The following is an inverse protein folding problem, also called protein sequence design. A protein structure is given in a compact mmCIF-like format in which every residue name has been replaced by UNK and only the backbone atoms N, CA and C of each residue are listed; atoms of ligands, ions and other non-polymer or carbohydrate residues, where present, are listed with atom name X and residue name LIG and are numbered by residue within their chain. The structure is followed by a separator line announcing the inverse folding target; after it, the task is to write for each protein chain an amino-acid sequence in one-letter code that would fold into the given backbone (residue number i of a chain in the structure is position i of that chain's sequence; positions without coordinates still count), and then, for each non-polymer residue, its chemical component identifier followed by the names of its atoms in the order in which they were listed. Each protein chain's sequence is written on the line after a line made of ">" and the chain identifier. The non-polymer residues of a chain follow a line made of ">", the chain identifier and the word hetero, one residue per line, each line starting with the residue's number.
data_IF_360247922176
#
_entry.id   IF_360247922176
#
_cell.length_a   1.000
_cell.length_b   1.000
_cell.length_c   1.000
_cell.angle_alpha   90.00
_cell.angle_beta   90.00
_cell.angle_gamma   90.00
#
_symmetry.space_group_name_H-M   'P 1'
#
loop_
_entity.id
_entity.type
_entity.pdbx_description
1 polymer ?
#
# COMPACT_ATOMS: atom_id res chain seq x y z
N UNK A 1 -8.84 23.51 -5.66
CA UNK A 1 -7.84 22.10 -5.90
C UNK A 1 -9.67 21.31 -5.82
N UNK A 2 -9.77 20.52 -6.93
CA UNK A 2 -11.20 19.67 -6.77
C UNK A 2 -10.83 18.41 -5.78
N UNK A 3 -11.81 18.32 -4.91
CA UNK A 3 -12.00 17.08 -3.56
C UNK A 3 -11.68 16.10 -4.44
N UNK A 4 -10.46 15.38 -4.16
CA UNK A 4 -10.27 13.68 -4.13
C UNK A 4 -10.96 12.94 -4.06
N UNK A 5 -11.84 12.88 -2.80
CA UNK A 5 -12.98 11.85 -2.86
C UNK A 5 -13.79 12.02 -3.88
N UNK A 6 -14.42 13.02 -3.77
CA UNK A 6 -15.32 13.31 -4.93
C UNK A 6 -15.53 12.81 -6.32
N UNK A 7 -14.02 12.97 -6.85
CA UNK A 7 -13.50 12.45 -8.06
C UNK A 7 -13.32 10.77 -8.12
N UNK A 8 -13.27 10.29 -7.16
CA UNK A 8 -13.41 8.86 -7.00
C UNK A 8 -14.89 7.80 -6.95
N UNK A 9 -15.58 8.93 -5.87
CA UNK A 9 -16.61 8.58 -5.58
C UNK A 9 -17.78 8.06 -6.65
N UNK A 10 -17.39 10.27 -7.38
CA UNK A 10 -18.28 10.49 -8.35
C UNK A 10 -18.27 11.18 -9.45
N UNK A 11 -17.24 10.58 -10.08
CA UNK A 11 -16.58 10.73 -11.35
C UNK A 11 -16.98 11.19 -12.63
N UNK A 12 -18.52 10.49 -12.80
CA UNK A 12 -18.97 11.09 -13.95
C UNK A 12 -20.24 12.42 -13.22
N UNK A 13 -20.61 12.81 -12.34
CA UNK A 13 -20.73 13.77 -11.83
C UNK A 13 -19.98 15.19 -11.81
N UNK A 14 -19.10 14.37 -11.29
CA UNK A 14 -18.02 15.35 -11.65
C UNK A 14 -17.25 15.86 -13.15
N UNK A 15 -17.40 14.83 -13.98
CA UNK A 15 -17.48 15.39 -15.68
C UNK A 15 -18.62 16.16 -16.06
N UNK A 16 -19.25 16.15 -15.54
CA UNK A 16 -20.76 17.07 -16.25
C UNK A 16 -20.67 18.04 -15.81
N UNK A 17 -20.51 18.49 -14.39
CA UNK A 17 -20.27 20.12 -14.04
C UNK A 17 -18.66 20.72 -14.40
N UNK A 18 -17.80 19.32 -14.99
CA UNK A 18 -16.89 20.16 -15.71
C UNK A 18 -17.12 20.59 -17.00
N UNK A 19 -17.72 19.78 -17.83
CA UNK A 19 -18.38 19.91 -18.76
C UNK A 19 -19.11 20.84 -19.52
N UNK A 20 -20.08 21.29 -18.31
CA UNK A 20 -20.24 23.01 -18.50
C UNK A 20 -19.57 23.77 -18.28
N UNK A 21 -18.30 23.60 -18.51
CA UNK A 21 -17.38 24.69 -17.77
C UNK A 21 -16.16 24.93 -19.17
N UNK A 22 -16.71 23.66 -20.27
CA UNK A 22 -15.77 23.36 -21.49
C UNK A 22 -14.79 22.51 -20.93
N UNK A 23 -14.58 21.80 -20.07
CA UNK A 23 -13.23 20.83 -19.97
C UNK A 23 -14.11 19.51 -19.54
N UNK A 24 -13.29 18.82 -20.64
CA UNK A 24 -13.39 17.39 -20.44
C UNK A 24 -12.88 16.51 -19.65
N UNK A 25 -13.46 15.86 -18.30
CA UNK A 25 -12.82 15.32 -17.49
C UNK A 25 -12.66 13.64 -18.49
N UNK A 26 -11.88 12.96 -18.28
CA UNK A 26 -11.71 11.66 -18.47
C UNK A 26 -11.51 10.71 -17.72
N UNK A 27 -12.83 10.37 -17.12
CA UNK A 27 -13.68 9.56 -16.46
C UNK A 27 -12.64 8.02 -17.18
N UNK A 28 -12.42 7.68 -18.09
CA UNK A 28 -11.84 6.22 -18.46
C UNK A 28 -10.86 6.15 -17.67
N UNK A 29 -9.60 6.78 -18.27
CA UNK A 29 -8.01 7.25 -17.62
C UNK A 29 -8.48 7.51 -16.06
N UNK A 30 -9.27 8.16 -15.50
CA UNK A 30 -9.00 8.10 -14.00
C UNK A 30 -9.60 7.37 -13.38
N UNK A 31 -10.45 6.02 -13.80
CA UNK A 31 -10.75 4.84 -13.13
C UNK A 31 -9.75 3.87 -13.50
N UNK A 32 -9.27 3.86 -14.51
CA UNK A 32 -7.37 3.04 -15.02
C UNK A 32 -6.49 3.43 -13.75
N UNK A 33 -6.50 5.10 -13.45
CA UNK A 33 -4.92 5.09 -12.85
C UNK A 33 -5.84 4.59 -11.24
N UNK A 34 -6.82 4.97 -10.43
CA UNK A 34 -7.61 4.35 -9.50
C UNK A 34 -7.42 2.69 -9.22
N UNK A 35 -7.89 2.18 -10.45
CA UNK A 35 -7.27 0.79 -10.06
C UNK A 35 -6.16 -0.05 -10.07
N UNK A 36 -5.44 0.66 -10.67
CA UNK A 36 -3.99 0.33 -10.62
C UNK A 36 -3.23 1.26 -9.02
N UNK A 37 -3.54 2.14 -8.73
CA UNK A 37 -3.59 2.68 -7.44
C UNK A 37 -3.13 1.65 -6.38
N UNK A 38 -5.38 1.14 -6.71
CA UNK A 38 -5.53 -0.03 -5.49
C UNK A 38 -4.59 -1.08 -5.59
N UNK A 39 -4.18 -1.85 -6.80
CA UNK A 39 -2.86 -2.66 -6.96
C UNK A 39 -1.77 -2.51 -6.07
N UNK A 40 -1.26 -1.45 -6.71
CA UNK A 40 -0.17 -1.00 -6.14
C UNK A 40 0.01 -0.81 -4.49
N UNK A 41 -1.17 -0.19 -3.65
CA UNK A 41 -1.67 -0.37 -2.21
C UNK A 41 -1.36 -1.58 -1.90
N UNK A 42 -2.28 -2.61 -2.46
CA UNK A 42 -2.26 -4.16 -1.71
C UNK A 42 -0.71 -4.83 -1.87
N UNK A 43 0.14 -4.24 -3.72
CA UNK A 43 1.24 -4.83 -2.93
C UNK A 43 2.36 -4.29 -2.11
N UNK A 44 2.38 -3.51 -1.92
CA UNK A 44 3.04 -2.57 -0.97
C UNK A 44 2.95 -2.56 0.53
N UNK A 45 1.37 -2.81 0.98
CA UNK A 45 1.16 -3.39 2.37
C UNK A 45 1.54 -5.06 2.19
N UNK A 46 1.85 -5.67 1.28
CA UNK A 46 1.78 -7.40 0.89
C UNK A 46 3.58 -7.00 1.13
N UNK A 47 4.40 -6.60 0.39
CA UNK A 47 5.29 -6.28 0.87
C UNK A 47 6.05 -6.34 2.44
N UNK A 48 5.53 -5.05 3.01
CA UNK A 48 6.21 -4.49 4.20
C UNK A 48 5.59 -5.45 5.82
N UNK A 49 4.54 -6.14 4.96
CA UNK A 49 3.88 -7.38 6.12
C UNK A 49 4.90 -7.98 5.88
N UNK A 50 5.71 -8.66 4.43
CA UNK A 50 6.91 -10.03 4.27
C UNK A 50 7.94 -8.99 5.27
N UNK A 51 8.22 -8.12 4.80
CA UNK A 51 9.82 -7.37 5.08
C UNK A 51 9.70 -7.76 6.85
N UNK A 52 8.36 -7.31 7.59
CA UNK A 52 8.56 -6.73 8.59
C UNK A 52 8.55 -8.70 9.50
N UNK A 53 8.20 -9.26 8.89
CA UNK A 53 8.02 -10.87 9.19
C UNK A 53 9.29 -11.49 8.98
N UNK A 54 10.25 -11.03 8.48
CA UNK A 54 11.25 -11.67 7.91
C UNK A 54 12.17 -10.99 8.78
N UNK A 55 12.47 -10.17 9.12
CA UNK A 55 13.34 -8.98 10.24
C UNK A 55 12.60 -9.81 11.77
N UNK A 56 11.76 -10.36 12.19
CA UNK A 56 10.98 -10.77 13.32
C UNK A 56 11.84 -12.10 13.20
N UNK A 57 11.87 -13.09 11.53
CA UNK A 57 12.37 -13.78 12.13
C UNK A 57 13.93 -14.10 12.33
N UNK A 58 14.65 -13.07 11.60
CA UNK A 58 15.91 -12.75 11.74
C UNK A 58 16.03 -12.49 13.23
N UNK A 59 15.62 -11.49 13.90
CA UNK A 59 15.75 -11.21 15.40
C UNK A 59 15.72 -12.22 16.33
N UNK A 60 14.69 -13.44 15.78
CA UNK A 60 14.48 -14.58 16.90
C UNK A 60 15.45 -15.19 16.68
N UNK A 61 16.27 -15.89 15.37
CA UNK A 61 17.00 -16.66 15.14
C UNK A 61 18.74 -16.17 15.54
N UNK A 62 18.40 -14.80 15.40
CA UNK A 62 19.69 -14.18 16.49
C UNK A 62 19.54 -14.11 17.63
N UNK A 63 18.48 -14.12 18.48
CA UNK A 63 18.65 -14.47 19.99
C UNK A 63 18.33 -15.92 20.57
N UNK A 64 17.96 -17.05 19.54
CA UNK A 64 18.19 -17.97 19.65
C UNK A 64 19.19 -18.42 19.25
N UNK A 65 20.43 -18.28 18.69
CA UNK A 65 21.85 -18.84 18.46
C UNK A 65 22.63 -17.66 20.34
N UNK A 66 22.15 -16.72 20.51
CA UNK A 66 22.68 -16.10 21.41
C UNK A 66 22.59 -17.09 22.73
N UNK A 67 21.52 -17.60 22.93
CA UNK A 67 20.71 -18.54 24.10
C UNK A 67 21.68 -19.65 23.59
N UNK A 68 21.83 -20.32 23.28
CA UNK A 68 22.67 -21.89 22.74
C UNK A 68 24.10 -21.77 23.04
N UNK A 69 24.18 -20.26 22.76
CA UNK A 69 25.66 -20.28 23.25
C UNK A 69 26.36 -19.90 24.99
N UNK A 70 24.82 -19.99 25.30
CA UNK A 70 25.01 -19.08 26.86
C UNK A 70 24.63 -20.61 27.33
N UNK A 71 24.58 -21.86 27.19
CA UNK A 71 24.11 -23.15 28.13
C UNK A 71 25.24 -24.15 27.64
N UNK A 72 26.42 -23.74 27.83
CA UNK A 72 27.38 -24.45 28.20
C UNK A 72 28.10 -24.67 29.64
N UNK A 73 27.27 -25.23 30.60
CA UNK A 73 27.60 -25.46 31.63
C UNK A 73 29.29 -27.33 31.90
N UNK A 74 29.66 -26.66 31.41
CA UNK A 74 30.81 -28.09 31.62
C UNK A 74 32.27 -27.36 32.77
N UNK A 75 31.81 -27.89 33.61
CA UNK A 75 32.59 -28.68 34.69
C UNK A 75 34.18 -28.08 34.99
#
# INVERSE_FOLDING_TARGET
>A
MLDPNLLRTEPDAVAEKLARRGFKLDVDKLRALEERRKVLQVQTENLQAERNSRSKSIGQAKSARGRHRAITPGS
#
